data_IF_068992731755
#
_entry.id   IF_068992731755
#
_cell.length_a   1.000
_cell.length_b   1.000
_cell.length_c   1.000
_cell.angle_alpha   90.00
_cell.angle_beta   90.00
_cell.angle_gamma   90.00
#
_symmetry.space_group_name_H-M   'P 1'
#
loop_
_entity.id
_entity.type
_entity.pdbx_description
1 polymer ?
#
# COMPACT_ATOMS: atom_id res chain seq x y z
N UNK A 1 24.31 58.77 21.00
CA UNK A 1 23.15 57.78 19.91
C UNK A 1 22.73 58.92 20.31
N UNK A 2 22.27 59.82 18.86
CA UNK A 2 21.12 60.77 19.01
C UNK A 2 19.66 60.14 18.34
N UNK A 3 18.53 60.29 18.97
CA UNK A 3 16.91 59.82 18.49
C UNK A 3 16.85 59.26 16.94
N UNK A 4 17.70 60.28 16.40
CA UNK A 4 17.49 59.99 14.77
C UNK A 4 18.42 58.53 14.78
N UNK A 5 19.44 58.70 14.74
CA UNK A 5 19.95 57.02 14.92
C UNK A 5 19.52 56.00 15.91
N UNK A 6 18.50 55.86 16.52
CA UNK A 6 17.59 55.30 17.56
C UNK A 6 16.76 54.57 16.58
N UNK A 7 16.27 55.12 15.87
CA UNK A 7 14.75 55.61 14.52
C UNK A 7 15.51 54.74 13.60
N UNK A 8 16.29 55.02 13.19
CA UNK A 8 16.73 54.65 11.64
C UNK A 8 17.01 52.98 12.45
N UNK A 9 18.20 52.60 13.69
CA UNK A 9 18.68 50.99 13.71
C UNK A 9 17.33 50.79 13.94
N UNK A 10 15.84 51.27 14.04
CA UNK A 10 14.79 50.14 14.69
C UNK A 10 14.02 50.45 13.26
N UNK A 11 13.92 51.20 12.67
CA UNK A 11 13.36 50.82 10.82
C UNK A 11 14.51 49.68 10.51
N UNK A 12 15.47 49.61 10.14
CA UNK A 12 16.18 48.67 9.65
C UNK A 12 15.85 47.23 10.57
N UNK A 13 16.31 47.21 11.70
CA UNK A 13 15.56 45.93 12.76
C UNK A 13 14.49 45.58 12.07
N UNK A 14 13.12 46.21 12.19
CA UNK A 14 11.60 46.01 11.69
C UNK A 14 12.12 45.50 10.16
N UNK A 15 12.67 46.10 9.24
CA UNK A 15 12.73 45.62 7.94
C UNK A 15 13.56 44.40 7.73
N UNK A 16 14.33 43.90 8.57
CA UNK A 16 15.07 42.58 8.50
C UNK A 16 14.38 41.64 9.24
N UNK A 17 13.16 42.09 10.27
CA UNK A 17 12.38 41.39 10.78
C UNK A 17 10.97 40.80 9.54
N UNK A 18 10.66 41.65 8.79
CA UNK A 18 9.61 41.57 7.89
C UNK A 18 10.43 40.81 6.38
N UNK A 19 11.75 40.74 6.61
CA UNK A 19 12.06 40.18 5.45
C UNK A 19 12.03 38.57 5.35
N UNK A 20 11.83 38.24 6.15
CA UNK A 20 11.75 36.28 6.38
C UNK A 20 10.09 35.84 6.12
N UNK A 21 9.08 37.10 6.30
CA UNK A 21 7.73 36.97 6.59
C UNK A 21 7.18 37.56 5.31
N UNK A 22 7.84 38.72 4.71
CA UNK A 22 7.29 39.40 3.08
C UNK A 22 8.37 39.94 2.74
N UNK A 23 7.84 39.55 1.14
CA UNK A 23 8.51 39.67 0.06
C UNK A 23 7.79 40.66 -1.14
N UNK A 24 7.99 42.14 -1.03
CA UNK A 24 7.49 43.31 -1.05
C UNK A 24 5.87 42.99 -0.86
N UNK A 25 4.37 43.55 -0.97
CA UNK A 25 3.17 43.40 -0.85
C UNK A 25 3.09 41.71 -0.22
N UNK A 26 3.33 40.97 -0.63
CA UNK A 26 3.11 39.56 -0.36
C UNK A 26 3.76 38.79 0.52
N UNK A 27 2.42 38.52 1.67
CA UNK A 27 2.77 38.03 2.64
C UNK A 27 2.91 36.44 2.40
N UNK A 28 3.96 35.83 3.05
CA UNK A 28 4.94 34.55 2.44
C UNK A 28 4.28 33.24 2.92
N UNK A 29 3.80 33.92 4.63
CA UNK A 29 3.15 32.72 5.48
C UNK A 29 1.97 32.65 4.69
N UNK A 30 0.92 33.50 4.43
CA UNK A 30 -0.25 33.10 4.32
C UNK A 30 -0.54 32.42 2.15
N UNK A 31 0.75 32.69 1.32
CA UNK A 31 0.87 32.32 0.43
C UNK A 31 0.77 30.71 0.47
N UNK A 32 1.78 30.49 2.03
CA UNK A 32 2.44 28.76 1.81
C UNK A 32 1.01 28.24 2.31
N UNK A 33 0.44 28.64 3.48
CA UNK A 33 -1.08 28.41 3.91
C UNK A 33 -2.05 28.35 2.68
N UNK A 34 -2.18 29.45 1.96
CA UNK A 34 -2.50 28.64 0.85
C UNK A 34 -2.79 27.67 -0.54
N UNK A 35 -1.39 27.86 -0.63
CA UNK A 35 -0.55 26.60 -1.22
C UNK A 35 -1.21 25.39 -0.64
N UNK A 36 -0.86 25.24 0.55
CA UNK A 36 -1.20 24.11 1.77
C UNK A 36 -2.56 23.71 1.51
N UNK A 37 -3.64 24.70 1.51
CA UNK A 37 -5.02 24.61 1.28
C UNK A 37 -5.29 24.04 -0.24
N UNK A 38 -4.51 24.60 -0.71
CA UNK A 38 -5.00 24.00 -2.69
C UNK A 38 -4.56 22.87 -2.81
N UNK A 39 -3.77 22.89 -2.41
CA UNK A 39 -3.04 21.21 -2.37
C UNK A 39 -3.90 19.61 -1.50
N UNK A 40 -4.39 20.03 -0.17
CA UNK A 40 -5.29 19.40 0.57
C UNK A 40 -6.55 19.26 0.00
N UNK A 41 -7.19 20.51 -0.92
CA UNK A 41 -8.43 20.32 -1.46
C UNK A 41 -8.65 19.44 -2.81
N UNK A 42 -7.36 19.44 -3.61
CA UNK A 42 -6.72 18.90 -4.71
C UNK A 42 -6.59 17.31 -4.71
N UNK A 43 -5.90 17.31 -3.56
CA UNK A 43 -5.88 15.49 -3.11
C UNK A 43 -7.14 14.97 -2.39
N UNK A 44 -7.88 15.76 -1.83
CA UNK A 44 -9.44 15.13 -1.29
C UNK A 44 -10.43 15.17 -2.82
N UNK A 45 -10.20 16.34 -3.88
CA UNK A 45 -11.28 16.16 -5.01
C UNK A 45 -10.29 14.87 -5.77
N UNK A 46 -9.09 14.38 -6.09
CA UNK A 46 -8.40 12.93 -6.68
C UNK A 46 -8.58 11.82 -5.62
N UNK A 47 -9.07 11.95 -4.66
CA UNK A 47 -9.32 10.84 -3.43
C UNK A 47 -10.80 11.04 -4.16
N UNK A 48 -11.90 11.45 -4.12
CA UNK A 48 -13.13 11.00 -4.12
C UNK A 48 -13.18 10.92 -6.18
N UNK A 49 -12.93 11.36 -7.03
CA UNK A 49 -12.31 11.13 -8.49
C UNK A 49 -11.85 9.24 -8.65
N UNK A 50 -11.06 9.22 -7.45
CA UNK A 50 -10.76 7.65 -7.56
C UNK A 50 -11.49 6.38 -6.96
N UNK A 51 -12.13 7.14 -5.78
CA UNK A 51 -12.92 6.41 -5.35
C UNK A 51 -14.35 5.59 -6.30
N UNK A 52 -14.72 6.96 -6.80
CA UNK A 52 -15.89 6.60 -8.20
C UNK A 52 -15.33 5.81 -9.73
N UNK A 53 -13.81 5.47 -9.39
CA UNK A 53 -13.16 4.91 -11.32
C UNK A 53 -13.82 3.46 -10.41
N UNK A 54 -14.63 2.64 -11.76
CA UNK A 54 -14.68 1.33 -11.60
C UNK A 54 -13.38 0.67 -11.07
N UNK A 55 -13.52 -0.59 -10.71
CA UNK A 55 -12.44 -1.40 -10.41
C UNK A 55 -12.07 -2.39 -11.74
N UNK A 56 -10.56 -2.42 -12.07
CA UNK A 56 -10.00 -2.86 -12.86
C UNK A 56 -10.24 -4.20 -12.64
N UNK A 57 -10.35 -4.91 -11.68
CA UNK A 57 -10.45 -6.17 -11.25
C UNK A 57 -11.33 -6.71 -9.53
N UNK A 58 -12.55 -7.25 -9.95
CA UNK A 58 -13.08 -7.72 -8.46
C UNK A 58 -12.47 -9.01 -7.71
N UNK A 59 -13.06 -9.26 -6.62
CA UNK A 59 -12.33 -10.20 -5.71
C UNK A 59 -12.88 -11.48 -6.11
N UNK A 60 -14.41 -11.31 -6.38
CA UNK A 60 -15.12 -12.56 -6.88
C UNK A 60 -14.90 -12.95 -8.30
N UNK A 61 -14.09 -11.52 -9.13
CA UNK A 61 -13.26 -12.75 -10.29
C UNK A 61 -12.08 -13.24 -9.96
N UNK A 62 -11.15 -12.80 -9.12
CA UNK A 62 -9.74 -13.25 -8.59
C UNK A 62 -10.57 -14.80 -8.34
N UNK A 63 -11.52 -15.18 -7.60
CA UNK A 63 -12.03 -16.43 -6.73
C UNK A 63 -12.32 -17.16 -7.76
N UNK A 64 -13.15 -16.05 -8.63
CA UNK A 64 -13.49 -17.69 -10.16
C UNK A 64 -12.53 -18.20 -10.63
N UNK A 65 -11.34 -17.07 -11.45
CA UNK A 65 -10.36 -17.45 -12.03
C UNK A 65 -9.43 -18.34 -10.82
N UNK A 66 -9.39 -18.68 -9.45
CA UNK A 66 -8.62 -19.75 -8.72
C UNK A 66 -9.29 -20.62 -9.10
N UNK A 67 -10.64 -21.17 -9.06
CA UNK A 67 -11.64 -22.14 -9.23
C UNK A 67 -11.32 -22.86 -10.48
N UNK A 68 -10.70 -22.26 -11.99
CA UNK A 68 -10.43 -22.75 -12.90
C UNK A 68 -8.98 -23.11 -12.83
N UNK A 69 -8.12 -22.75 -11.90
CA UNK A 69 -6.70 -23.39 -11.99
C UNK A 69 -6.86 -24.54 -11.04
N UNK A 70 -6.04 -25.45 -11.88
CA UNK A 70 -5.55 -26.58 -10.95
C UNK A 70 -4.81 -26.55 -9.58
N UNK A 71 -5.26 -27.36 -8.78
CA UNK A 71 -4.18 -27.26 -7.34
C UNK A 71 -2.88 -28.02 -7.63
N UNK A 72 -2.11 -27.09 -7.72
CA UNK A 72 -0.31 -27.17 -7.84
C UNK A 72 0.40 -26.20 -7.90
N UNK A 73 1.62 -26.46 -7.48
CA UNK A 73 2.85 -25.34 -7.08
C UNK A 73 2.98 -24.33 -8.38
N UNK A 74 2.53 -23.30 -7.92
CA UNK A 74 1.92 -22.03 -9.18
C UNK A 74 3.14 -21.46 -9.45
N UNK A 75 3.66 -20.95 -10.43
CA UNK A 75 4.77 -20.14 -11.07
C UNK A 75 4.38 -18.70 -10.18
N UNK A 76 5.86 -17.99 -10.38
CA UNK A 76 5.90 -16.87 -9.24
C UNK A 76 4.80 -15.96 -9.45
N UNK A 77 4.63 -15.50 -10.94
CA UNK A 77 3.53 -14.40 -11.63
C UNK A 77 2.27 -14.63 -10.46
N UNK A 78 1.78 -15.97 -10.95
CA UNK A 78 0.29 -16.50 -10.58
C UNK A 78 0.42 -16.47 -9.39
N UNK A 79 1.57 -17.14 -8.41
CA UNK A 79 1.29 -16.93 -7.01
C UNK A 79 0.97 -15.84 -6.36
N UNK A 80 1.90 -14.98 -7.18
CA UNK A 80 1.97 -13.17 -6.11
C UNK A 80 0.69 -12.51 -6.68
N UNK A 81 -0.52 -12.43 -7.85
CA UNK A 81 -1.76 -12.99 -7.96
C UNK A 81 -2.17 -13.03 -6.80
N UNK A 82 -2.44 -14.14 -6.66
CA UNK A 82 -3.19 -15.10 -5.81
C UNK A 82 -2.94 -14.27 -4.29
N UNK A 83 -1.40 -14.49 -4.16
CA UNK A 83 -1.33 -14.17 -2.34
C UNK A 83 -2.13 -12.51 -2.26
N UNK A 84 -1.93 -11.64 -3.66
CA UNK A 84 -2.10 -10.16 -3.20
C UNK A 84 -3.58 -10.04 -3.72
N UNK A 85 -4.29 -10.95 -4.51
CA UNK A 85 -5.60 -10.26 -4.02
C UNK A 85 -6.22 -11.08 -2.72
N UNK A 86 -5.62 -12.19 -2.37
CA UNK A 86 -6.25 -13.16 -0.85
C UNK A 86 -5.76 -11.93 0.42
N UNK A 87 -4.53 -11.55 0.30
CA UNK A 87 -4.31 -10.19 1.63
C UNK A 87 -4.30 -8.91 1.31
N UNK A 88 -4.81 -8.16 0.26
CA UNK A 88 -4.80 -6.92 -0.16
C UNK A 88 -3.40 -5.92 0.25
N UNK A 89 -2.03 -6.78 0.61
CA UNK A 89 -1.24 -5.83 0.98
C UNK A 89 -0.54 -5.68 -0.36
N UNK A 90 0.23 -4.56 -0.40
CA UNK A 90 1.11 -4.01 -1.14
C UNK A 90 1.75 -4.63 -1.91
N UNK A 91 2.76 -4.72 -1.28
CA UNK A 91 4.44 -5.31 -1.78
C UNK A 91 5.00 -6.30 -0.46
N UNK A 92 4.43 -6.08 0.20
CA UNK A 92 5.15 -6.14 1.58
C UNK A 92 5.18 -8.60 1.43
N UNK A 93 4.63 -8.92 0.67
CA UNK A 93 4.01 -10.27 0.62
C UNK A 93 5.42 -10.76 -0.38
N UNK A 94 6.62 -10.04 -0.93
CA UNK A 94 7.20 -10.25 -1.79
C UNK A 94 8.72 -10.91 -0.79
N UNK A 95 8.72 -10.49 0.73
CA UNK A 95 9.32 -11.43 1.95
C UNK A 95 8.75 -12.48 2.76
N UNK A 96 7.79 -12.87 2.07
CA UNK A 96 6.87 -13.73 2.55
C UNK A 96 7.72 -15.35 2.55
N UNK A 97 8.07 -16.03 3.96
CA UNK A 97 8.84 -17.15 3.82
C UNK A 97 8.53 -18.32 3.71
N UNK A 98 8.85 -19.52 3.36
CA UNK A 98 8.89 -20.50 3.32
C UNK A 98 8.33 -21.51 4.91
N UNK A 99 9.17 -20.77 6.10
CA UNK A 99 9.45 -21.17 7.07
C UNK A 99 8.67 -19.72 8.03
N UNK A 100 8.02 -20.63 9.01
CA UNK A 100 7.60 -19.34 10.30
C UNK A 100 8.73 -18.79 10.97
N UNK A 101 8.50 -17.44 11.19
CA UNK A 101 9.67 -16.68 11.36
C UNK A 101 9.03 -15.35 12.27
N UNK A 102 10.19 -14.73 13.10
CA UNK A 102 9.46 -13.39 13.68
C UNK A 102 10.16 -12.11 12.98
N UNK A 103 10.84 -12.53 12.14
CA UNK A 103 11.61 -11.24 11.36
C UNK A 103 11.16 -10.90 10.28
N UNK A 104 10.01 -11.86 9.47
CA UNK A 104 9.72 -11.75 8.05
C UNK A 104 7.75 -12.05 8.14
N UNK A 105 7.38 -11.96 7.03
CA UNK A 105 5.89 -12.00 6.66
C UNK A 105 6.12 -13.77 6.64
N UNK A 106 5.29 -15.05 7.13
CA UNK A 106 4.68 -16.33 7.18
C UNK A 106 3.81 -16.55 7.17
N UNK A 107 3.49 -18.08 6.69
CA UNK A 107 1.97 -18.47 6.80
C UNK A 107 1.54 -19.21 7.83
N UNK A 108 0.71 -19.34 8.39
CA UNK A 108 0.32 -19.61 10.10
C UNK A 108 -0.93 -20.84 9.63
N UNK A 109 -1.02 -21.93 9.86
CA UNK A 109 -2.43 -22.73 9.92
C UNK A 109 -2.66 -22.75 11.25
N UNK A 110 -4.37 -22.20 11.03
CA UNK A 110 -5.01 -22.40 13.00
C UNK A 110 -6.05 -22.61 12.67
N UNK A 111 -6.68 -24.12 13.28
CA UNK A 111 -7.71 -24.60 12.55
C UNK A 111 -7.55 -25.51 11.12
N UNK A 112 -8.75 -24.60 10.71
CA UNK A 112 -9.23 -24.99 8.99
C UNK A 112 -8.75 -23.62 8.36
N UNK A 113 -8.57 -23.10 9.34
CA UNK A 113 -7.89 -21.70 8.52
C UNK A 113 -5.90 -21.17 7.89
N UNK A 114 -6.10 -20.45 6.99
CA UNK A 114 -4.52 -20.40 6.75
C UNK A 114 -4.29 -18.89 6.80
N UNK A 115 -3.57 -18.01 7.81
CA UNK A 115 -3.20 -16.97 7.79
C UNK A 115 -2.08 -16.42 7.15
N UNK A 116 -1.68 -14.90 6.82
CA UNK A 116 -0.59 -14.16 6.84
C UNK A 116 -0.51 -13.42 7.95
N UNK A 117 0.71 -14.01 8.76
CA UNK A 117 1.21 -13.24 9.69
C UNK A 117 2.40 -12.74 10.03
N UNK A 118 3.35 -11.68 10.80
CA UNK A 118 4.26 -11.35 10.69
C UNK A 118 4.48 -9.73 10.56
N UNK A 119 5.92 -9.25 10.54
CA UNK A 119 6.15 -8.03 10.93
C UNK A 119 5.65 -7.20 9.84
N UNK A 120 5.31 -5.87 8.99
CA UNK A 120 5.01 -5.05 8.45
C UNK A 120 6.80 -4.70 7.74
N UNK A 121 6.82 -4.96 6.52
CA UNK A 121 8.46 -4.64 5.63
C UNK A 121 8.60 -3.18 5.57
N UNK A 122 7.63 -2.33 4.85
CA UNK A 122 7.39 -0.96 4.47
C UNK A 122 8.20 -0.06 6.04
N UNK A 123 8.98 0.80 5.29
CA UNK A 123 9.80 1.48 5.95
C UNK A 123 8.71 2.45 7.30
N UNK A 124 8.02 2.92 6.60
CA UNK A 124 6.66 3.90 6.93
C UNK A 124 6.00 3.56 8.11
N UNK A 125 5.87 2.11 8.07
CA UNK A 125 5.21 1.27 9.03
C UNK A 125 6.23 1.14 10.29
N UNK A 126 7.37 0.97 9.94
CA UNK A 126 8.23 -0.01 11.13
C UNK A 126 8.43 0.68 12.03
N UNK A 127 8.01 1.59 12.06
CA UNK A 127 8.23 2.80 13.63
C UNK A 127 7.04 2.58 14.36
N UNK A 128 6.03 2.16 13.59
CA UNK A 128 4.15 1.97 14.18
C UNK A 128 3.90 0.91 14.60
N UNK A 129 4.93 -0.06 14.86
CA UNK A 129 4.64 -1.34 15.80
C UNK A 129 3.45 -2.36 14.81
N UNK A 130 3.03 -2.05 13.50
CA UNK A 130 2.17 -2.69 13.16
C UNK A 130 2.54 -4.26 12.60
N UNK A 131 1.83 -4.86 12.83
CA UNK A 131 1.62 -6.37 12.25
C UNK A 131 0.98 -6.78 11.28
N UNK A 132 1.30 -7.69 10.48
CA UNK A 132 0.43 -8.69 9.45
C UNK A 132 -0.23 -9.32 10.52
N UNK A 133 -1.79 -9.45 10.07
CA UNK A 133 -2.67 -10.25 10.56
C UNK A 133 -3.47 -10.51 9.74
N UNK A 134 -3.82 -11.67 8.37
CA UNK A 134 -4.83 -11.36 7.97
C UNK A 134 -5.13 -12.84 7.31
N UNK A 135 -6.73 -13.27 7.22
CA UNK A 135 -7.06 -14.30 6.63
C UNK A 135 -6.89 -14.80 5.76
N UNK A 136 -6.30 -15.95 5.35
CA UNK A 136 -6.11 -16.25 3.52
C UNK A 136 -7.68 -16.45 3.51
N UNK A 137 -8.08 -16.01 2.32
CA UNK A 137 -9.33 -16.87 2.05
C UNK A 137 -9.37 -17.90 1.32
N UNK A 138 -10.45 -18.96 1.71
CA UNK A 138 -10.07 -20.52 1.54
C UNK A 138 -10.00 -20.78 0.03
N UNK A 139 -10.87 -19.77 -0.90
CA UNK A 139 -10.60 -20.37 -2.69
C UNK A 139 -8.91 -19.95 -3.21
N UNK A 140 -8.24 -19.34 -2.35
CA UNK A 140 -6.50 -19.11 -2.87
C UNK A 140 -5.55 -20.32 -1.39
N UNK A 141 -6.51 -20.53 -0.53
CA UNK A 141 -5.65 -21.01 0.45
C UNK A 141 -4.37 -22.40 0.00
N UNK A 142 -5.87 -23.62 -0.36
CA UNK A 142 -4.78 -24.43 -0.98
C UNK A 142 -3.77 -24.52 -2.32
N UNK A 143 -4.00 -23.09 -3.51
CA UNK A 143 -2.95 -22.78 -3.91
C UNK A 143 -1.37 -22.30 -3.68
N UNK A 144 -1.60 -21.65 -2.55
CA UNK A 144 -0.70 -20.64 -1.90
C UNK A 144 0.23 -21.80 -1.35
N UNK A 145 -0.60 -22.68 -0.24
CA UNK A 145 0.04 -23.83 0.59
C UNK A 145 0.69 -24.53 -0.46
N UNK A 146 0.30 -25.29 -1.14
CA UNK A 146 1.10 -26.07 -2.02
C UNK A 146 1.83 -25.49 -2.58
N UNK A 147 2.26 -24.31 -3.25
CA UNK A 147 3.24 -23.33 -3.55
C UNK A 147 4.15 -23.14 -2.45
N UNK A 148 3.93 -22.70 -1.46
CA UNK A 148 4.84 -22.72 -0.47
C UNK A 148 5.51 -23.77 0.14
N UNK A 149 4.82 -24.76 0.13
CA UNK A 149 5.22 -26.26 0.90
C UNK A 149 6.17 -26.98 -0.83
N UNK A 150 6.33 -26.60 -1.66
CA UNK A 150 6.90 -27.15 -2.35
C UNK A 150 8.24 -26.50 -2.64
N UNK A 151 8.01 -24.94 -2.12
CA UNK A 151 9.91 -24.18 -2.20
C UNK A 151 10.04 -24.46 -0.93
N UNK A 152 9.82 -24.84 -0.07
CA UNK A 152 10.05 -25.13 1.40
C UNK A 152 10.88 -26.39 0.85
N UNK A 153 10.44 -27.25 0.37
CA UNK A 153 11.08 -28.68 0.24
C UNK A 153 12.80 -28.54 -0.54
N UNK A 154 12.40 -27.44 -1.09
CA UNK A 154 13.51 -26.89 -2.05
C UNK A 154 14.31 -26.38 -1.29
N UNK A 155 14.71 -26.13 0.17
CA UNK A 155 15.27 -25.47 0.99
C UNK A 155 15.41 -23.86 0.78
N UNK A 156 14.04 -23.10 -0.13
CA UNK A 156 14.24 -22.14 0.30
C UNK A 156 13.96 -21.23 0.82
N UNK A 157 14.68 -19.95 0.82
CA UNK A 157 13.93 -19.30 2.74
C UNK A 157 12.51 -18.29 1.92
N UNK A 158 12.76 -17.66 1.10
CA UNK A 158 11.83 -16.65 0.78
C UNK A 158 11.21 -17.24 -0.38
N UNK A 159 9.57 -16.87 -0.50
CA UNK A 159 8.78 -17.55 -1.25
C UNK A 159 9.36 -17.30 -2.93
N UNK A 160 9.27 -15.74 -3.20
CA UNK A 160 9.93 -14.74 -4.11
C UNK A 160 11.52 -14.82 -4.19
N UNK A 161 12.33 -15.64 -3.72
CA UNK A 161 13.73 -15.69 -3.76
C UNK A 161 14.47 -14.67 -4.25
N UNK A 162 13.93 -14.51 -5.96
CA UNK A 162 14.55 -14.31 -7.00
C UNK A 162 14.47 -12.39 -6.71
N UNK A 163 13.35 -11.95 -5.85
CA UNK A 163 12.65 -10.84 -5.78
C UNK A 163 13.26 -10.24 -4.80
N UNK A 164 14.56 -10.48 -3.85
CA UNK A 164 14.21 -10.22 -2.72
C UNK A 164 15.94 -9.86 -3.03
N UNK A 165 15.69 -7.97 -2.59
CA UNK A 165 17.22 -7.00 -2.59
C UNK A 165 17.23 -6.91 -1.19
N UNK A 166 18.99 -6.39 -1.34
CA UNK A 166 19.59 -5.65 0.00
C UNK A 166 18.22 -4.36 0.07
N UNK A 167 17.96 -3.75 -1.31
CA UNK A 167 18.17 -2.82 -1.58
C UNK A 167 15.92 -2.98 -1.29
N UNK A 168 15.31 -2.69 -0.33
CA UNK A 168 13.89 -2.88 -0.22
C UNK A 168 12.75 -2.77 -1.70
N UNK A 169 13.34 -1.03 -2.06
CA UNK A 169 12.78 -0.67 -2.62
C UNK A 169 12.62 -1.29 -4.18
N UNK A 170 14.25 -2.27 -4.51
CA UNK A 170 13.75 -2.45 -5.24
C UNK A 170 12.94 -4.05 -5.12
N UNK A 171 12.93 -4.80 -4.38
CA UNK A 171 12.24 -5.67 -4.01
C UNK A 171 10.75 -5.71 -4.48
N UNK A 172 10.00 -4.32 -3.88
CA UNK A 172 8.51 -3.87 -4.30
C UNK A 172 8.86 -3.67 -5.40
N UNK A 173 9.08 -2.95 -6.40
CA UNK A 173 9.47 -2.95 -7.52
C UNK A 173 9.41 -4.17 -8.39
N UNK A 174 10.00 -4.96 -7.84
CA UNK A 174 10.42 -6.51 -8.53
C UNK A 174 9.11 -7.57 -8.75
N UNK A 175 8.47 -7.15 -7.44
CA UNK A 175 7.26 -7.78 -7.08
C UNK A 175 5.86 -7.18 -7.79
N UNK A 176 6.28 -5.70 -7.87
CA UNK A 176 4.78 -5.33 -8.67
C UNK A 176 4.73 -5.36 -10.08
N UNK A 177 6.22 -5.29 -10.78
CA UNK A 177 6.26 -5.74 -12.19
C UNK A 177 5.92 -6.75 -12.36
N UNK A 178 6.58 -7.89 -11.66
CA UNK A 178 6.29 -9.53 -11.51
C UNK A 178 4.68 -9.27 -11.91
N UNK A 179 3.96 -8.98 -11.07
CA UNK A 179 2.28 -9.44 -11.45
C UNK A 179 1.64 -8.26 -11.99
N UNK A 180 2.32 -6.90 -12.59
CA UNK A 180 1.32 -6.83 -13.57
C UNK A 180 1.73 -7.13 -14.97
N UNK A 181 3.25 -8.14 -15.26
CA UNK A 181 3.47 -8.66 -16.53
C UNK A 181 2.83 -9.78 -16.00
N UNK A 182 2.70 -10.69 -14.74
CA UNK A 182 1.49 -11.98 -14.91
C UNK A 182 0.33 -11.45 -15.18
N UNK A 183 -0.11 -10.23 -15.04
CA UNK A 183 -1.39 -9.79 -15.12
C UNK A 183 -2.08 -10.27 -16.51
N UNK A 184 -1.14 -9.26 -17.51
CA UNK A 184 -1.64 -9.02 -18.72
C UNK A 184 -1.88 -10.12 -19.56
N UNK A 185 -1.20 -11.60 -19.00
CA UNK A 185 -1.21 -13.08 -20.02
C UNK A 185 -2.19 -13.66 -19.27
N UNK A 186 -3.19 -12.64 -18.20
CA UNK A 186 -4.43 -13.33 -18.07
C UNK A 186 -5.68 -12.17 -18.43
N UNK A 187 -6.77 -12.76 -19.20
CA UNK A 187 -7.81 -11.76 -19.64
C UNK A 187 -8.94 -11.54 -18.16
N UNK A 188 -9.24 -12.39 -17.42
CA UNK A 188 -9.71 -12.18 -16.16
C UNK A 188 -8.81 -11.18 -15.67
N UNK A 189 -7.57 -10.50 -15.50
CA UNK A 189 -7.26 -9.40 -14.61
C UNK A 189 -6.69 -8.79 -15.11
N UNK A 190 -6.81 -8.62 -16.60
CA UNK A 190 -6.50 -7.19 -17.23
C UNK A 190 -5.64 -6.14 -17.07
N UNK A 191 -3.99 -6.89 -16.83
CA UNK A 191 -3.47 -6.38 -16.61
C UNK A 191 -3.42 -5.76 -14.83
N UNK A 192 -4.17 -5.65 -14.10
CA UNK A 192 -4.19 -5.74 -12.85
C UNK A 192 -2.56 -5.19 -12.28
N UNK A 193 -2.93 -4.40 -11.20
CA UNK A 193 -1.49 -4.15 -10.56
C UNK A 193 -1.72 -4.64 -8.68
N UNK A 194 -0.82 -4.57 -8.10
CA UNK A 194 -0.78 -4.62 -7.03
C UNK A 194 -1.69 -3.73 -6.06
N UNK A 195 -1.86 -2.28 -6.24
CA UNK A 195 -2.31 -1.52 -6.29
C UNK A 195 -4.39 -1.88 -6.03
N UNK A 196 -4.88 -2.44 -7.83
CA UNK A 196 -5.82 -2.98 -8.12
C UNK A 196 -6.01 -4.14 -7.69
N UNK A 197 -5.56 -5.03 -6.71
CA UNK A 197 -5.60 -6.03 -6.23
C UNK A 197 -6.19 -5.71 -4.90
N UNK A 198 -5.00 -4.94 -4.39
CA UNK A 198 -6.24 -4.53 -2.97
C UNK A 198 -6.99 -3.75 -2.68
N UNK A 199 -7.58 -2.55 -3.51
CA UNK A 199 -8.38 -1.74 -4.29
C UNK A 199 -9.55 -2.86 -4.15
N UNK A 200 -9.36 -4.15 -5.08
CA UNK A 200 -10.47 -4.97 -4.72
C UNK A 200 -10.78 -5.82 -3.73
N UNK A 201 -9.69 -6.01 -3.12
CA UNK A 201 -10.22 -6.94 -1.56
C UNK A 201 -10.61 -6.42 -1.08
N UNK A 202 -9.98 -4.83 -0.54
CA UNK A 202 -10.63 -3.77 0.39
C UNK A 202 -12.33 -3.18 0.38
N UNK A 203 -12.79 -3.33 -0.98
CA UNK A 203 -13.68 -2.61 -1.56
C UNK A 203 -15.03 -4.45 -1.13
N UNK A 204 -14.24 -5.68 -1.20
CA UNK A 204 -15.23 -6.46 -1.10
C UNK A 204 -15.49 -6.38 0.28
N UNK A 205 -14.69 -6.21 0.85
CA UNK A 205 -14.58 -6.27 2.75
C UNK A 205 -15.69 -4.87 2.33
N UNK A 206 -15.95 -3.83 2.19
CA UNK A 206 -16.25 -2.96 1.73
C UNK A 206 -18.58 -3.28 1.21
N UNK A 207 -18.57 -4.46 0.46
CA UNK A 207 -19.42 -4.74 -0.07
C UNK A 207 -20.12 -5.60 1.02
N UNK A 208 -19.95 -6.17 2.18
CA UNK A 208 -20.44 -6.10 3.56
C UNK A 208 -20.44 -5.07 4.73
N UNK A 209 -20.05 -3.36 4.30
CA UNK A 209 -19.80 -2.35 4.65
C UNK A 209 -20.74 -1.55 3.64
N UNK A 210 -21.82 -1.82 4.06
CA UNK A 210 -23.08 -0.56 3.38
C UNK A 210 -22.36 0.54 4.30
N UNK A 211 -21.76 0.71 4.67
CA UNK A 211 -21.22 1.45 6.39
C UNK A 211 -19.97 2.07 6.07
N UNK A 212 -19.89 2.84 5.00
CA UNK A 212 -18.92 3.77 5.45
C UNK A 212 -19.53 5.15 4.89
N UNK A 213 -20.43 5.33 5.17
CA UNK A 213 -21.53 6.58 5.44
C UNK A 213 -20.12 7.43 7.11
N UNK A 214 -18.98 6.91 6.85
CA UNK A 214 -18.05 7.54 8.59
C UNK A 214 -16.80 8.17 7.94
N UNK A 215 -16.32 7.91 6.75
CA UNK A 215 -15.02 9.12 6.35
C UNK A 215 -14.62 10.18 5.86
N UNK A 216 -16.56 10.72 5.45
CA UNK A 216 -16.65 11.64 4.72
C UNK A 216 -17.83 12.66 4.95
N UNK A 217 -18.29 12.49 5.99
CA UNK A 217 -18.81 14.08 6.50
C UNK A 217 -18.43 15.02 7.06
N UNK A 218 -17.95 15.96 6.82
CA UNK A 218 -17.35 17.44 6.55
C UNK A 218 -18.33 18.13 7.76
N UNK A 219 -19.62 18.04 8.08
CA UNK A 219 -20.20 18.40 8.89
C UNK A 219 -20.91 17.63 9.59
N UNK A 220 -20.64 17.66 11.10
CA UNK A 220 -21.19 17.43 12.48
C UNK A 220 -20.51 18.30 13.42
N UNK A 221 -21.02 19.04 13.50
CA UNK A 221 -21.21 20.43 14.17
C UNK A 221 -22.12 21.46 13.72
#
# INVERSE_FOLDING_TARGET
MNVRQLKDTAAALNSIKLSGKRFSNVDIEDLHHQCHERRKTKDKMTSVLNAKKPLVVSLDRCKAYAATVPIQPLPDGLLAIFISAAVGLRCDPVYLTCAKTEEYPYLEVEGEHLWMRGPIMSAKAKDKGYNINVLIDPAFASHITASVQERAKTGQKFVFADLVDEDKDKSFDRYSRLIRTASQSIPELNGASTVDFRKAHVTHDLGLLAVLDHYYRPDAE
#
